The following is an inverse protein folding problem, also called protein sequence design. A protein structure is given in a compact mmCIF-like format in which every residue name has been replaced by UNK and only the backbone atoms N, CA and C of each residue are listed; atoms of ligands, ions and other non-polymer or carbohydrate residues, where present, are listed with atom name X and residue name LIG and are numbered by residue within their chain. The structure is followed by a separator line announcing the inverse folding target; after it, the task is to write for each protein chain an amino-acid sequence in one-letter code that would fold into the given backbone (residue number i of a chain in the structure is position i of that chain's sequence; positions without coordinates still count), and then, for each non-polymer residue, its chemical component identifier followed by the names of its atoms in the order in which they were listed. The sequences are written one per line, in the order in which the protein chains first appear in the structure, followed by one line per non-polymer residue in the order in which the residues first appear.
data_IF_072969760214
#
_entry.id   IF_072969760214
#
_cell.length_a   1.000
_cell.length_b   1.000
_cell.length_c   1.000
_cell.angle_alpha   90.00
_cell.angle_beta   90.00
_cell.angle_gamma   90.00
#
_symmetry.space_group_name_H-M   'P 1'
#
loop_
_entity.id
_entity.type
_entity.pdbx_description
1 polymer ?
#
# COMPACT_ATOMS: atom_id res chain seq x y z
N UNK A 1 -12.70 -29.95 14.49
CA UNK A 1 -13.61 -28.30 14.18
C UNK A 1 -12.49 -27.59 14.01
N UNK A 2 -12.02 -26.80 13.11
CA UNK A 2 -11.06 -25.68 13.62
C UNK A 2 -11.86 -24.08 14.21
N UNK A 3 -11.73 -23.59 15.14
CA UNK A 3 -12.42 -22.52 15.38
C UNK A 3 -11.82 -21.76 14.55
N UNK A 4 -12.05 -21.43 13.49
CA UNK A 4 -11.61 -19.88 12.87
C UNK A 4 -12.00 -18.47 13.31
N UNK A 5 -12.60 -18.54 14.79
CA UNK A 5 -12.63 -17.33 15.25
C UNK A 5 -11.77 -16.53 16.06
N UNK A 6 -11.89 -15.18 16.18
CA UNK A 6 -10.69 -14.50 16.83
C UNK A 6 -11.10 -14.67 18.03
N UNK A 7 -10.24 -14.92 19.07
CA UNK A 7 -10.35 -14.41 20.58
C UNK A 7 -10.43 -12.54 20.77
N UNK A 8 -11.20 -12.47 21.52
CA UNK A 8 -11.60 -11.24 21.64
C UNK A 8 -11.59 -10.38 23.19
N UNK A 9 -10.96 -9.54 24.03
CA UNK A 9 -11.39 -9.40 25.04
C UNK A 9 -12.45 -9.41 26.46
N UNK A 10 -12.41 -9.41 27.35
CA UNK A 10 -13.50 -9.24 27.91
C UNK A 10 -14.90 -8.51 27.82
N UNK A 11 -14.38 -7.29 27.29
CA UNK A 11 -15.75 -6.46 27.05
C UNK A 11 -16.29 -6.44 25.62
N UNK A 12 -15.28 -7.74 25.09
CA UNK A 12 -15.73 -8.29 23.63
C UNK A 12 -15.38 -6.82 22.81
N UNK A 13 -14.94 -5.98 23.10
CA UNK A 13 -14.68 -4.84 22.38
C UNK A 13 -13.42 -5.01 20.97
N UNK A 14 -12.47 -5.61 21.37
CA UNK A 14 -10.97 -5.52 20.60
C UNK A 14 -10.80 -7.32 20.88
N UNK A 15 -9.87 -7.26 19.68
CA UNK A 15 -9.12 -8.53 19.79
C UNK A 15 -8.15 -8.50 20.77
N UNK A 16 -8.10 -9.92 21.03
CA UNK A 16 -7.09 -10.22 22.12
C UNK A 16 -5.62 -10.26 21.74
N UNK A 17 -4.78 -9.80 22.02
CA UNK A 17 -3.37 -9.60 21.79
C UNK A 17 -2.45 -10.10 22.80
N UNK A 18 -1.29 -10.48 21.89
CA UNK A 18 0.13 -11.25 22.94
C UNK A 18 0.44 -9.96 23.65
N UNK A 19 0.69 -9.81 25.09
CA UNK A 19 1.37 -8.81 26.00
C UNK A 19 2.82 -9.68 26.76
N UNK A 20 3.51 -8.97 27.16
CA UNK A 20 4.98 -9.26 27.69
C UNK A 20 3.92 -10.57 29.45
N UNK A 21 2.94 -10.23 29.75
CA UNK A 21 1.91 -10.64 30.71
C UNK A 21 1.04 -11.93 30.39
N UNK A 22 0.54 -12.17 28.99
CA UNK A 22 0.25 -12.65 28.10
C UNK A 22 0.56 -13.68 27.20
N UNK A 23 1.38 -13.94 27.21
CA UNK A 23 2.49 -14.64 26.77
C UNK A 23 1.74 -15.84 26.60
N UNK A 24 1.22 -16.26 27.74
CA UNK A 24 0.69 -18.10 27.70
C UNK A 24 -0.53 -18.13 27.00
N UNK A 25 -1.73 -17.26 27.12
CA UNK A 25 -2.63 -16.93 26.70
C UNK A 25 -3.07 -17.63 24.66
N UNK A 26 -3.45 -18.56 24.73
CA UNK A 26 -3.72 -19.41 23.82
C UNK A 26 -5.00 -18.29 22.04
N UNK A 27 -5.39 -18.01 23.12
CA UNK A 27 -6.58 -16.86 22.19
C UNK A 27 -5.67 -15.61 21.58
N UNK A 28 -4.66 -14.87 21.93
CA UNK A 28 -3.94 -13.88 21.72
C UNK A 28 -2.68 -14.75 20.48
N UNK A 29 -2.55 -15.77 20.89
CA UNK A 29 -1.36 -16.55 20.00
C UNK A 29 -2.20 -17.19 18.39
N UNK A 30 -3.55 -17.59 18.59
CA UNK A 30 -4.34 -17.99 17.87
C UNK A 30 -4.54 -16.37 16.92
N UNK A 31 -5.07 -15.68 17.50
CA UNK A 31 -5.20 -14.62 16.35
C UNK A 31 -3.93 -13.85 15.91
N UNK A 32 -2.35 -13.55 16.57
CA UNK A 32 -1.42 -13.59 15.76
C UNK A 32 -1.14 -14.42 14.38
N UNK A 33 -1.52 -15.35 15.18
CA UNK A 33 -1.54 -16.87 13.67
C UNK A 33 -2.40 -16.43 12.17
N UNK A 34 -3.76 -16.16 13.03
CA UNK A 34 -4.18 -16.15 11.89
C UNK A 34 -4.21 -14.69 11.43
N UNK A 35 -3.74 -13.75 11.68
CA UNK A 35 -3.28 -12.52 10.81
C UNK A 35 -2.36 -12.65 10.34
N UNK A 36 -1.44 -13.13 10.65
CA UNK A 36 -0.15 -13.41 9.59
C UNK A 36 0.13 -14.34 8.84
N UNK A 37 -0.80 -15.25 9.10
CA UNK A 37 -0.70 -16.98 7.94
C UNK A 37 -2.00 -16.70 7.22
N UNK A 38 -3.40 -16.56 7.42
CA UNK A 38 -4.62 -16.88 7.01
C UNK A 38 -4.79 -15.35 6.18
N UNK A 39 -5.18 -14.10 7.07
CA UNK A 39 -5.42 -12.52 6.61
C UNK A 39 -4.52 -12.03 5.83
N UNK A 40 -3.36 -11.77 6.06
CA UNK A 40 -2.16 -12.02 5.12
C UNK A 40 -2.05 -11.92 3.89
N UNK A 41 -1.79 -13.53 3.60
CA UNK A 41 -2.04 -14.25 2.39
C UNK A 41 -3.29 -13.65 1.73
N UNK A 42 -4.42 -14.01 2.26
CA UNK A 42 -6.20 -13.51 1.77
C UNK A 42 -5.55 -12.04 1.20
N UNK A 43 -5.29 -11.28 1.65
CA UNK A 43 -5.60 -9.58 1.65
C UNK A 43 -4.24 -9.48 0.39
N UNK A 44 -3.36 -10.03 0.17
CA UNK A 44 -2.01 -9.99 -0.68
C UNK A 44 -2.88 -10.41 -2.10
N UNK A 45 -3.86 -11.51 -1.97
CA UNK A 45 -4.67 -12.28 -2.70
C UNK A 45 -5.62 -11.51 -3.56
N UNK A 46 -6.21 -10.69 -2.57
CA UNK A 46 -7.54 -10.05 -3.05
C UNK A 46 -6.81 -8.98 -3.94
N UNK A 47 -5.65 -8.09 -3.23
CA UNK A 47 -4.86 -7.12 -4.14
C UNK A 47 -4.86 -7.28 -5.56
N UNK A 48 -4.09 -8.57 -5.83
CA UNK A 48 -3.98 -9.27 -6.92
C UNK A 48 -4.76 -9.84 -7.73
N UNK A 49 -6.06 -10.19 -7.54
CA UNK A 49 -7.24 -10.24 -8.21
C UNK A 49 -7.69 -9.00 -8.61
N UNK A 50 -7.75 -7.79 -7.52
CA UNK A 50 -8.23 -6.60 -8.50
C UNK A 50 -7.22 -6.03 -8.95
N UNK A 51 -5.97 -5.98 -9.10
CA UNK A 51 -5.06 -6.07 -10.17
C UNK A 51 -5.23 -6.44 -11.24
N UNK A 52 -5.54 -7.63 -11.34
CA UNK A 52 -5.80 -8.51 -12.48
C UNK A 52 -7.25 -8.32 -13.12
N UNK A 53 -8.24 -8.31 -12.47
CA UNK A 53 -9.19 -7.93 -13.18
C UNK A 53 -9.88 -6.09 -13.32
N UNK A 54 -9.21 -6.05 -12.82
CA UNK A 54 -10.45 -4.28 -12.63
C UNK A 54 -8.80 -3.64 -13.62
N UNK A 55 -9.87 -2.74 -14.54
CA UNK A 55 -8.97 -1.91 -15.75
C UNK A 55 -9.02 -0.19 -14.90
N UNK A 56 -9.46 -0.06 -14.02
CA UNK A 56 -9.31 0.89 -12.79
C UNK A 56 -8.64 0.94 -12.27
N UNK A 57 -7.25 1.45 -12.27
CA UNK A 57 -6.28 1.32 -11.42
C UNK A 57 -6.99 2.22 -10.14
N UNK A 58 -7.87 3.18 -10.07
CA UNK A 58 -8.44 3.82 -8.73
C UNK A 58 -9.17 2.39 -7.77
N UNK A 59 -9.47 1.64 -8.54
CA UNK A 59 -10.10 0.71 -7.51
C UNK A 59 -9.20 -0.09 -7.03
N UNK A 60 -8.41 -0.83 -7.23
CA UNK A 60 -7.25 -1.10 -6.59
C UNK A 60 -6.51 -0.07 -6.10
N UNK A 61 -5.77 0.63 -6.13
CA UNK A 61 -5.80 1.89 -5.05
C UNK A 61 -6.30 2.13 -4.08
N UNK A 62 -7.74 1.90 -4.18
CA UNK A 62 -8.74 1.83 -3.19
C UNK A 62 -8.48 0.80 -1.71
N UNK A 63 -8.28 -0.92 -2.27
CA UNK A 63 -8.02 -2.07 -1.98
C UNK A 63 -6.54 -1.40 -1.09
N UNK A 64 -6.03 -0.75 -1.48
CA UNK A 64 -4.50 -0.16 -0.47
C UNK A 64 -4.81 0.24 0.95
N UNK A 65 -4.35 0.17 1.92
CA UNK A 65 -4.36 0.48 3.47
C UNK A 65 -4.20 2.06 3.44
N UNK A 66 -4.79 2.58 4.13
CA UNK A 66 -4.53 4.11 4.60
C UNK A 66 -3.81 3.94 5.68
N UNK A 67 -2.61 4.21 5.75
CA UNK A 67 -1.16 4.16 6.18
C UNK A 67 -0.68 5.22 7.06
N UNK A 68 -1.64 6.29 7.80
CA UNK A 68 -2.20 6.93 8.15
C UNK A 68 -3.15 6.76 9.48
N UNK A 69 -3.96 6.06 9.12
CA UNK A 69 -4.74 5.10 10.59
C UNK A 69 -4.61 3.76 10.85
N UNK A 70 -3.57 3.31 10.91
CA UNK A 70 -3.67 1.85 10.79
C UNK A 70 -2.75 2.29 12.83
N UNK A 71 -3.03 1.03 13.85
CA UNK A 71 -2.96 1.38 14.40
C UNK A 71 -1.29 0.41 15.11
N UNK A 72 -1.01 0.84 15.55
CA UNK A 72 0.77 0.26 16.12
C UNK A 72 1.14 -1.28 16.03
N UNK A 73 -0.19 -2.14 16.77
CA UNK A 73 -0.10 -3.47 16.53
C UNK A 73 -0.29 -4.04 15.18
N UNK A 74 -1.62 -3.54 14.18
CA UNK A 74 -1.75 -3.91 13.50
C UNK A 74 -0.77 -3.79 12.46
N UNK A 75 -0.04 -2.71 12.57
CA UNK A 75 0.87 -2.00 11.66
C UNK A 75 2.36 -3.24 11.59
N UNK A 76 2.64 -3.72 13.01
CA UNK A 76 4.02 -4.44 12.90
C UNK A 76 3.73 -5.76 12.57
N UNK A 77 2.21 -6.41 12.79
CA UNK A 77 1.32 -7.45 12.02
C UNK A 77 1.61 -7.71 10.59
N UNK A 78 1.34 -6.82 9.80
CA UNK A 78 1.04 -6.39 8.71
C UNK A 78 1.95 -5.49 7.93
N UNK A 79 3.07 -5.01 8.87
CA UNK A 79 4.24 -4.50 7.47
C UNK A 79 4.80 -5.34 6.74
N UNK A 80 4.72 -6.63 6.83
CA UNK A 80 5.37 -7.41 5.53
C UNK A 80 4.35 -7.74 4.49
N UNK A 81 3.42 -7.65 4.56
CA UNK A 81 2.48 -7.85 3.83
C UNK A 81 2.36 -6.62 2.72
N UNK A 82 1.86 -5.36 3.73
CA UNK A 82 2.47 -3.87 2.81
C UNK A 82 3.53 -3.87 2.07
N UNK A 83 4.37 -4.41 2.73
CA UNK A 83 5.62 -4.22 1.40
C UNK A 83 5.64 -5.04 0.57
N UNK A 84 5.33 -6.57 0.34
CA UNK A 84 5.39 -7.69 -0.45
C UNK A 84 4.51 -6.52 -1.48
N UNK A 85 2.80 -5.75 -1.07
CA UNK A 85 2.02 -5.55 -1.99
C UNK A 85 3.16 -3.68 -3.07
N UNK A 86 3.87 -3.78 -1.97
CA UNK A 86 4.40 -2.15 -2.16
C UNK A 86 5.28 -2.53 -3.52
N UNK A 87 5.75 -3.88 -3.36
CA UNK A 87 6.98 -4.61 -4.21
C UNK A 87 5.96 -4.88 -5.99
N UNK A 88 4.82 -4.86 -5.78
CA UNK A 88 3.93 -5.38 -7.05
C UNK A 88 3.77 -4.64 -7.97
N UNK A 89 3.12 -4.99 -9.38
CA UNK A 89 3.62 -4.19 -10.46
C UNK A 89 2.04 -3.96 -10.80
N UNK A 90 1.55 -2.83 -9.84
CA UNK A 90 0.24 -2.27 -9.39
C UNK A 90 0.09 -0.63 -10.14
N UNK A 91 1.14 0.08 -10.28
CA UNK A 91 1.00 1.10 -10.57
C UNK A 91 1.08 1.37 -12.09
N UNK A 92 -0.25 2.15 -12.27
CA UNK A 92 -1.11 2.40 -13.51
C UNK A 92 0.17 3.69 -14.45
N UNK A 93 1.19 3.57 -15.56
CA UNK A 93 1.77 4.46 -16.15
C UNK A 93 0.55 5.20 -16.85
N UNK A 94 1.15 6.38 -17.87
CA UNK A 94 0.17 7.12 -19.13
C UNK A 94 0.33 6.66 -20.04
N UNK A 95 0.90 5.52 -20.45
CA UNK A 95 1.27 4.65 -21.32
C UNK A 95 0.36 3.04 -21.22
N UNK A 96 -0.29 3.53 -20.58
CA UNK A 96 -1.52 2.47 -19.83
C UNK A 96 -0.55 1.06 -19.82
N UNK A 97 0.63 0.70 -19.21
CA UNK A 97 1.03 -0.34 -18.21
C UNK A 97 1.35 -0.32 -17.07
N UNK A 98 0.89 -1.55 -16.51
CA UNK A 98 1.15 -0.93 -14.86
C UNK A 98 2.53 -1.93 -14.29
N UNK A 99 3.34 -1.24 -13.45
CA UNK A 99 4.69 -1.09 -13.31
C UNK A 99 5.40 -1.20 -11.85
N UNK A 100 6.22 -1.67 -10.83
CA UNK A 100 6.50 -1.57 -9.93
C UNK A 100 6.51 0.23 -10.03
N UNK A 101 6.44 0.34 -8.57
CA UNK A 101 6.90 1.76 -8.19
C UNK A 101 8.17 2.61 -8.14
N UNK A 102 9.50 1.42 -8.07
CA UNK A 102 10.97 1.78 -8.46
C UNK A 102 10.71 1.79 -9.94
N UNK A 103 10.51 1.93 -10.68
CA UNK A 103 10.29 1.67 -12.60
C UNK A 103 9.46 3.32 -12.86
N UNK A 104 8.62 3.88 -12.04
CA UNK A 104 8.07 5.07 -12.14
C UNK A 104 8.60 6.68 -11.54
N UNK A 105 7.85 7.18 -12.32
CA UNK A 105 8.00 8.76 -11.75
C UNK A 105 6.68 9.28 -11.56
N UNK A 106 6.73 9.73 -10.26
CA UNK A 106 5.25 10.44 -9.70
C UNK A 106 5.07 11.37 -9.86
N UNK A 107 3.92 11.94 -10.47
CA UNK A 107 3.34 13.38 -10.79
C UNK A 107 3.01 13.75 -9.18
N UNK A 108 3.69 14.41 -8.28
CA UNK A 108 3.20 15.73 -7.34
C UNK A 108 3.18 16.49 -7.75
N UNK A 109 2.87 17.40 -8.72
CA UNK A 109 2.63 18.55 -8.71
C UNK A 109 1.53 19.49 -9.05
N UNK A 110 0.68 18.68 -8.08
CA UNK A 110 -0.77 19.05 -7.97
C UNK A 110 -1.00 20.34 -7.53
N UNK A 111 0.17 20.73 -6.51
CA UNK A 111 -0.17 21.72 -6.05
C UNK A 111 0.86 23.46 -6.79
N UNK A 112 1.33 23.20 -7.59
CA UNK A 112 2.16 24.29 -8.29
C UNK A 112 0.90 25.58 -9.03
N UNK A 113 -0.15 25.04 -9.38
CA UNK A 113 -1.15 26.14 -9.01
C UNK A 113 -1.37 26.68 -10.68
N UNK A 114 -0.45 26.07 -11.81
CA UNK A 114 -0.45 26.63 -13.19
C UNK A 114 -0.77 25.17 -13.29
N UNK A 115 -1.65 24.95 -14.51
CA UNK A 115 -1.90 23.62 -15.55
C UNK A 115 -1.41 23.89 -16.47
N UNK A 116 -0.29 24.82 -17.26
CA UNK A 116 0.33 25.11 -18.13
C UNK A 116 1.40 24.73 -18.26
N UNK A 117 2.27 25.06 -16.36
CA UNK A 117 3.31 24.68 -16.43
C UNK A 117 3.35 23.00 -16.28
N UNK A 118 2.61 22.82 -15.46
CA UNK A 118 2.41 21.30 -15.17
C UNK A 118 2.54 20.19 -16.26
N UNK A 119 1.48 20.74 -17.49
CA UNK A 119 1.66 19.99 -18.95
C UNK A 119 3.11 20.29 -19.58
N UNK A 120 3.57 21.65 -19.48
CA UNK A 120 4.99 21.67 -20.00
C UNK A 120 6.12 20.60 -19.39
N UNK A 121 5.57 20.29 -17.99
CA UNK A 121 6.89 19.59 -17.45
C UNK A 121 6.79 18.37 -18.05
N UNK A 122 4.80 17.72 -17.94
CA UNK A 122 4.89 16.59 -18.06
C UNK A 122 5.47 15.97 -19.58
N UNK A 123 5.30 17.33 -20.70
CA UNK A 123 5.81 17.31 -21.56
C UNK A 123 7.08 16.73 -22.32
N UNK A 124 7.92 17.31 -21.16
CA UNK A 124 9.85 16.82 -21.25
C UNK A 124 9.91 15.21 -20.69
N UNK A 125 8.19 14.77 -20.01
CA UNK A 125 8.45 13.43 -19.54
C UNK A 125 7.60 12.50 -20.96
N UNK A 126 8.04 13.24 -21.53
CA UNK A 126 6.64 12.26 -22.97
C UNK A 126 6.83 11.35 -23.28
N UNK A 127 7.99 10.33 -22.94
CA UNK A 127 7.90 8.81 -22.64
C UNK A 127 8.66 8.36 -21.67
N UNK A 128 7.94 8.73 -20.49
CA UNK A 128 8.91 8.63 -19.26
C UNK A 128 7.49 7.67 -19.26
N UNK A 129 7.77 6.78 -18.06
CA UNK A 129 7.39 5.77 -16.84
C UNK A 129 6.20 7.11 -15.63
N UNK A 130 5.83 8.05 -16.06
CA UNK A 130 4.70 8.86 -15.60
C UNK A 130 3.93 7.80 -14.53
N UNK A 131 3.38 8.26 -13.79
CA UNK A 131 2.26 7.87 -13.17
C UNK A 131 1.86 9.00 -11.90
N UNK A 132 0.10 8.85 -12.21
CA UNK A 132 -0.67 9.29 -11.37
C UNK A 132 -1.24 8.59 -10.47
N UNK A 133 -0.89 8.89 -9.17
CA UNK A 133 -1.13 8.23 -7.90
C UNK A 133 -2.30 9.15 -6.96
N UNK A 134 -3.11 8.86 -6.71
CA UNK A 134 -3.83 9.67 -5.32
C UNK A 134 -2.78 9.79 -4.05
N UNK A 135 -2.85 10.72 -3.21
CA UNK A 135 -2.61 11.25 -2.08
C UNK A 135 -2.03 10.02 -1.26
N UNK A 136 -2.91 9.21 -0.85
CA UNK A 136 -3.13 8.21 -0.01
C UNK A 136 -2.31 6.81 -0.47
N UNK A 137 -1.86 6.58 -1.49
CA UNK A 137 -1.66 5.89 -2.56
C UNK A 137 -0.08 5.93 -2.62
N UNK A 138 0.32 7.15 -2.65
CA UNK A 138 1.41 7.67 -2.83
C UNK A 138 2.15 7.64 -0.92
N UNK A 139 1.43 8.07 -0.23
CA UNK A 139 1.96 7.78 1.67
C UNK A 139 2.09 6.07 2.22
N UNK A 140 1.14 5.19 1.50
CA UNK A 140 1.44 3.96 1.19
C UNK A 140 2.67 3.43 0.78
N UNK A 141 2.72 4.22 -0.60
CA UNK A 141 4.40 3.78 -1.18
C UNK A 141 5.26 3.93 -0.49
N UNK A 142 5.36 5.74 0.04
CA UNK A 142 6.32 6.12 0.80
C UNK A 142 6.88 4.70 2.07
N UNK A 143 5.54 4.68 2.54
CA UNK A 143 6.17 4.10 4.21
C UNK A 143 6.11 2.70 3.78
N UNK A 144 5.87 2.04 2.92
CA UNK A 144 5.88 0.19 2.66
C UNK A 144 7.24 -0.05 1.54
N UNK A 145 7.55 0.85 0.76
CA UNK A 145 8.49 0.83 -0.57
C UNK A 145 10.00 1.00 0.38
N UNK A 146 10.78 0.09 -0.36
CA UNK A 146 11.73 0.04 0.41
C UNK A 146 12.64 0.44 -0.17
N UNK A 147 12.94 0.83 -1.50
CA UNK A 147 13.76 1.99 -2.15
C UNK A 147 13.42 3.08 -2.10
N UNK A 148 12.23 3.74 -1.76
CA UNK A 148 11.61 5.25 -1.70
C UNK A 148 10.91 5.30 -3.24
N UNK A 149 10.21 6.25 -3.25
CA UNK A 149 9.46 6.90 -4.44
C UNK A 149 10.17 7.80 -5.14
N UNK A 150 10.40 7.47 -6.25
CA UNK A 150 10.69 8.85 -7.55
C UNK A 150 9.45 9.64 -7.31
N UNK A 151 9.85 10.69 -7.49
CA UNK A 151 8.95 12.20 -7.26
C UNK A 151 9.44 12.80 -8.84
N UNK A 152 8.46 13.60 -9.23
CA UNK A 152 9.00 14.62 -10.16
C UNK A 152 9.57 15.52 -9.33
N UNK A 153 11.05 16.04 -10.06
CA UNK A 153 11.78 17.57 -9.30
C UNK A 153 12.19 17.85 -10.13
N UNK A 154 12.59 19.48 -9.97
CA UNK A 154 13.79 19.92 -10.94
C UNK A 154 14.62 19.42 -11.51
N UNK A 155 15.46 19.20 -10.90
CA UNK A 155 16.79 17.97 -10.81
C UNK A 155 16.29 17.27 -11.91
N UNK A 156 15.41 16.24 -12.46
CA UNK A 156 14.65 15.35 -13.55
C UNK A 156 15.33 16.20 -14.62
N UNK A 157 14.95 17.35 -14.70
CA UNK A 157 15.24 18.25 -15.93
C UNK A 157 15.99 18.52 -16.44
N UNK A 158 17.20 18.69 -15.84
CA UNK A 158 18.62 18.98 -15.52
C UNK A 158 19.98 18.03 -16.02
N UNK A 159 19.30 16.71 -16.31
CA UNK A 159 20.25 15.20 -16.97
C UNK A 159 19.87 15.46 -18.76
#
# INVERSE_FOLDING_TARGET
HINGFFGLTDNRRDLKWVTTETYKDNDGKWNELLIKQVISRTYIKLVEYCNNHFQDSLMVYQCLPDASIISNKWYELLRPVFQEIANTPIVMCLDGHKRLISEVIVNNLADMGDQRFEAAILQCFKNSQVAFIPDKTLKFFQMFHTNGVCLITPSLLCE
#
